data_IF_649668806088
#
_entry.id   IF_649668806088
#
_cell.length_a   1.000
_cell.length_b   1.000
_cell.length_c   1.000
_cell.angle_alpha   90.00
_cell.angle_beta   90.00
_cell.angle_gamma   90.00
#
_symmetry.space_group_name_H-M   'P 1'
#
loop_
_entity.id
_entity.type
_entity.pdbx_description
1 polymer ?
#
# COMPACT_ATOMS: atom_id res chain seq x y z
N UNK A 1 12.92 6.67 15.36
CA UNK A 1 11.84 5.78 14.78
C UNK A 1 12.39 4.72 13.62
N UNK A 2 11.56 3.69 13.55
CA UNK A 2 12.45 2.57 12.50
C UNK A 2 10.54 2.31 11.75
N UNK A 3 11.07 2.46 10.54
CA UNK A 3 9.59 1.00 9.79
C UNK A 3 10.26 0.27 8.75
N UNK A 4 9.62 -0.74 8.93
CA UNK A 4 10.24 -1.87 8.10
C UNK A 4 9.42 -2.03 6.57
N UNK A 5 9.54 -1.96 5.53
CA UNK A 5 8.76 -1.89 4.13
C UNK A 5 9.68 -2.90 3.46
N UNK A 6 8.79 -2.85 2.11
CA UNK A 6 9.70 -4.08 0.66
C UNK A 6 8.70 -3.69 -0.28
N UNK A 7 9.37 -3.43 -1.09
CA UNK A 7 8.36 -3.19 -2.56
C UNK A 7 8.72 -4.48 -3.35
N UNK A 8 7.53 -4.88 -3.97
CA UNK A 8 7.76 -6.08 -4.92
C UNK A 8 7.16 -5.77 -6.24
N UNK A 9 7.58 -6.11 -7.36
CA UNK A 9 7.66 -5.75 -8.48
C UNK A 9 6.62 -6.98 -9.00
N UNK A 10 5.22 -6.55 -9.12
CA UNK A 10 4.43 -8.05 -9.43
C UNK A 10 4.42 -8.26 -11.42
N UNK A 11 4.46 -9.06 -12.18
CA UNK A 11 4.48 -9.31 -13.76
C UNK A 11 3.18 -9.93 -14.33
N UNK A 12 2.43 -9.40 -14.91
CA UNK A 12 1.34 -9.97 -15.14
C UNK A 12 1.47 -10.35 -16.89
N UNK A 13 1.23 -11.21 -16.90
CA UNK A 13 0.73 -11.64 -18.37
C UNK A 13 -0.68 -11.66 -18.84
N UNK A 14 -1.28 -10.91 -20.18
CA UNK A 14 -2.54 -10.74 -20.46
C UNK A 14 -2.54 -12.02 -21.43
N UNK A 15 -3.64 -12.92 -20.70
CA UNK A 15 -3.91 -14.26 -21.71
C UNK A 15 -5.54 -13.73 -22.93
N UNK A 16 -6.09 -12.75 -22.94
CA UNK A 16 -6.75 -12.00 -23.77
C UNK A 16 -7.17 -10.70 -23.50
N UNK A 17 -8.01 -9.75 -24.17
CA UNK A 17 -7.70 -8.43 -24.11
C UNK A 17 -8.36 -8.04 -22.95
N UNK A 18 -7.03 -7.43 -21.87
CA UNK A 18 -7.85 -6.51 -21.09
C UNK A 18 -7.63 -4.85 -21.13
N UNK A 19 -8.86 -4.52 -20.69
CA UNK A 19 -9.93 -3.05 -20.79
C UNK A 19 -9.44 -2.13 -19.50
N UNK A 20 -8.49 -1.61 -18.90
CA UNK A 20 -7.98 -1.17 -17.88
C UNK A 20 -8.79 0.51 -17.71
N UNK A 21 -9.52 1.43 -17.21
CA UNK A 21 -9.08 3.06 -16.74
C UNK A 21 -7.66 3.17 -17.35
N UNK A 22 -7.49 4.47 -17.45
CA UNK A 22 -6.58 5.10 -17.69
C UNK A 22 -5.49 5.06 -16.62
N UNK A 23 -5.96 5.80 -15.49
CA UNK A 23 -5.88 5.19 -13.53
C UNK A 23 -5.96 4.24 -13.58
N UNK A 24 -5.09 2.79 -12.99
CA UNK A 24 -5.07 1.62 -13.02
C UNK A 24 -5.58 1.20 -11.48
N UNK A 25 -5.21 2.08 -10.46
CA UNK A 25 -5.06 1.76 -9.14
C UNK A 25 -6.40 1.42 -8.82
N UNK A 26 -7.71 2.18 -8.99
CA UNK A 26 -8.87 1.73 -8.08
C UNK A 26 -9.37 0.58 -8.97
N UNK A 27 -8.79 0.14 -10.19
CA UNK A 27 -9.28 -1.30 -10.94
C UNK A 27 -8.36 -2.77 -9.78
N UNK A 28 -7.14 -2.28 -9.92
CA UNK A 28 -6.26 -3.10 -8.84
C UNK A 28 -6.78 -3.62 -7.39
N UNK A 29 -6.76 -1.86 -6.92
CA UNK A 29 -7.32 -2.38 -5.29
C UNK A 29 -8.70 -2.61 -5.02
N UNK A 30 -9.82 -2.24 -5.98
CA UNK A 30 -10.96 -3.23 -5.89
C UNK A 30 -11.05 -4.39 -5.99
N UNK A 31 -9.99 -5.13 -7.45
CA UNK A 31 -10.16 -6.27 -7.83
C UNK A 31 -9.37 -7.38 -6.41
N UNK A 32 -8.40 -6.91 -5.74
CA UNK A 32 -7.59 -6.97 -4.84
C UNK A 32 -8.88 -7.27 -3.66
N UNK A 33 -9.46 -6.11 -3.38
CA UNK A 33 -10.41 -5.95 -2.07
C UNK A 33 -11.11 -7.62 -2.04
N UNK A 34 -11.65 -7.21 -3.33
CA UNK A 34 -13.02 -8.56 -3.48
C UNK A 34 -12.47 -9.74 -3.36
N UNK A 35 -11.08 -10.23 -4.01
CA UNK A 35 -10.80 -11.40 -4.05
C UNK A 35 -10.15 -11.71 -2.60
N UNK A 36 -9.42 -10.79 -2.13
CA UNK A 36 -8.63 -10.97 -0.98
C UNK A 36 -9.55 -11.51 0.58
N UNK A 37 -10.94 -10.91 0.08
CA UNK A 37 -11.85 -10.76 1.33
C UNK A 37 -12.49 -12.20 0.76
N UNK A 38 -12.66 -12.93 0.01
CA UNK A 38 -13.05 -13.88 -0.44
C UNK A 38 -12.48 -15.16 -0.09
N UNK A 39 -10.98 -15.32 -0.15
CA UNK A 39 -9.47 -15.86 0.12
C UNK A 39 -9.72 -16.46 1.58
N UNK A 40 -9.54 -15.26 2.44
CA UNK A 40 -9.15 -14.95 3.55
C UNK A 40 -10.41 -14.88 4.62
N UNK A 41 -11.44 -14.90 4.81
CA UNK A 41 -12.83 -14.16 5.16
C UNK A 41 -13.23 -15.76 5.65
N UNK A 42 -13.04 -15.99 6.76
CA UNK A 42 -14.11 -17.15 6.99
C UNK A 42 -15.32 -17.23 7.52
N UNK A 43 -15.90 -16.12 7.54
CA UNK A 43 -17.25 -15.80 7.42
C UNK A 43 -18.11 -15.54 6.25
N UNK A 44 -17.76 -14.99 5.25
CA UNK A 44 -17.94 -14.40 4.25
C UNK A 44 -19.27 -13.62 4.28
N UNK A 45 -19.83 -12.62 5.33
CA UNK A 45 -19.97 -12.08 5.60
C UNK A 45 -20.02 -10.62 5.26
N UNK A 46 -21.20 -9.34 4.91
CA UNK A 46 -20.67 -8.54 4.53
C UNK A 46 -20.04 -7.26 5.13
N UNK A 47 -20.02 -6.90 6.41
CA UNK A 47 -19.63 -6.15 7.39
C UNK A 47 -18.76 -6.58 8.38
N UNK A 48 -17.81 -6.17 8.26
CA UNK A 48 -16.57 -6.17 9.25
C UNK A 48 -16.50 -5.69 10.92
N UNK A 49 -17.29 -5.03 10.94
CA UNK A 49 -17.49 -4.14 12.14
C UNK A 49 -18.07 -4.66 13.41
N UNK A 50 -19.01 -6.26 13.06
CA UNK A 50 -19.73 -6.57 13.89
C UNK A 50 -19.28 -8.01 13.86
N UNK A 51 -17.78 -8.18 13.77
CA UNK A 51 -17.17 -9.64 13.31
C UNK A 51 -16.44 -9.98 14.56
N UNK A 52 -16.85 -11.25 15.44
CA UNK A 52 -16.37 -11.86 15.76
C UNK A 52 -15.07 -11.93 15.77
N UNK A 53 -14.57 -12.26 14.46
CA UNK A 53 -13.34 -12.46 14.50
C UNK A 53 -12.22 -10.86 14.19
N UNK A 54 -13.08 -10.03 14.03
CA UNK A 54 -12.08 -8.54 13.77
C UNK A 54 -10.97 -8.27 14.03
N UNK A 55 -10.43 -8.60 15.50
CA UNK A 55 -9.47 -8.44 16.32
C UNK A 55 -7.99 -9.36 15.77
N UNK A 56 -8.24 -10.42 15.03
CA UNK A 56 -7.63 -11.77 14.40
C UNK A 56 -7.46 -11.78 13.10
N UNK A 57 -8.31 -10.63 12.23
CA UNK A 57 -8.86 -11.56 10.96
C UNK A 57 -7.60 -10.47 9.89
N UNK A 58 -6.80 -11.59 9.17
CA UNK A 58 -6.34 -10.73 8.33
C UNK A 58 -7.02 -10.41 7.21
N UNK A 59 -8.12 -10.50 6.52
CA UNK A 59 -8.74 -9.00 5.73
C UNK A 59 -9.47 -7.90 6.58
N UNK A 60 -9.50 -7.80 7.81
CA UNK A 60 -9.44 -6.81 9.16
C UNK A 60 -8.20 -5.57 8.72
N UNK A 61 -7.32 -6.36 9.44
CA UNK A 61 -6.11 -5.93 9.74
C UNK A 61 -5.52 -5.25 8.15
N UNK A 62 -5.54 -5.86 7.12
CA UNK A 62 -4.60 -5.17 6.19
C UNK A 62 -5.61 -4.27 5.04
N UNK A 63 -6.98 -4.89 5.26
CA UNK A 63 -7.92 -3.80 3.99
C UNK A 63 -8.93 -3.25 5.10
N UNK A 64 -9.78 -3.58 5.78
CA UNK A 64 -10.27 -2.44 6.75
C UNK A 64 -9.28 -1.43 7.62
N UNK A 65 -8.46 -2.20 8.35
CA UNK A 65 -7.45 -1.23 9.43
C UNK A 65 -8.14 -0.84 10.74
N UNK A 66 -9.08 -1.23 10.86
CA UNK A 66 -9.66 -0.40 12.40
C UNK A 66 -8.72 -0.04 13.19
N UNK A 67 -8.65 1.24 13.89
CA UNK A 67 -7.83 1.25 15.03
C UNK A 67 -8.46 0.72 16.15
N UNK A 68 -7.19 -0.12 16.97
CA UNK A 68 -7.53 -0.39 18.41
C UNK A 68 -8.82 0.34 19.11
N UNK A 69 -9.65 -0.48 20.03
CA UNK A 69 -10.83 0.53 20.41
C UNK A 69 -9.85 1.46 21.73
N UNK A 70 -8.72 0.38 22.45
CA UNK A 70 -7.87 1.42 23.55
C UNK A 70 -6.72 2.03 22.92
N UNK A 71 -6.94 2.72 21.57
CA UNK A 71 -6.09 3.83 21.44
C UNK A 71 -5.79 5.09 21.50
N UNK A 72 -4.82 5.46 22.00
CA UNK A 72 -4.74 6.79 23.01
C UNK A 72 -4.08 7.97 21.54
N UNK A 73 -4.27 7.29 20.18
CA UNK A 73 -4.51 8.13 18.67
C UNK A 73 -5.43 7.69 18.01
N UNK A 74 -5.70 9.07 17.20
CA UNK A 74 -6.24 8.90 16.21
C UNK A 74 -8.15 8.15 16.27
N UNK A 75 -8.66 8.30 17.51
CA UNK A 75 -10.03 8.54 18.19
C UNK A 75 -11.03 8.49 17.39
N UNK A 76 -10.69 9.62 16.33
CA UNK A 76 -12.27 9.99 15.75
C UNK A 76 -12.09 9.82 14.01
N UNK A 77 -10.93 9.18 13.81
CA UNK A 77 -10.74 8.23 12.06
C UNK A 77 -11.32 6.78 12.52
N UNK A 78 -12.05 6.45 11.10
CA UNK A 78 -12.77 5.19 10.82
C UNK A 78 -11.55 4.14 10.61
N UNK A 79 -10.50 4.29 10.01
CA UNK A 79 -9.51 3.68 9.62
C UNK A 79 -7.92 4.34 10.06
N UNK A 80 -6.75 3.07 10.44
CA UNK A 80 -5.34 3.74 10.51
C UNK A 80 -4.91 3.64 8.96
N UNK A 81 -3.92 3.97 8.26
CA UNK A 81 -3.39 4.19 7.21
C UNK A 81 -3.05 2.41 7.41
N UNK A 82 -3.53 1.71 6.68
CA UNK A 82 -3.11 0.21 5.55
C UNK A 82 -2.08 0.68 5.46
N UNK A 83 -1.43 -1.18 6.12
CA UNK A 83 0.09 -1.61 5.65
C UNK A 83 0.56 -1.79 4.33
N UNK A 84 -0.07 -1.35 3.29
CA UNK A 84 0.13 -1.90 1.90
C UNK A 84 -0.49 -1.00 0.56
N UNK A 85 0.61 -0.63 -0.28
CA UNK A 85 0.36 0.57 -1.28
C UNK A 85 0.88 -0.60 -2.72
N UNK A 86 -1.00 -0.20 -3.28
CA UNK A 86 -0.64 -0.58 -4.88
C UNK A 86 -0.15 0.53 -5.61
N UNK A 87 1.30 0.36 -6.26
CA UNK A 87 1.82 1.44 -7.50
C UNK A 87 1.28 0.80 -8.90
N UNK A 88 0.20 1.25 -9.28
CA UNK A 88 -0.06 0.87 -10.51
C UNK A 88 0.89 1.80 -11.67
N UNK A 89 0.77 0.69 -13.09
CA UNK A 89 1.66 1.40 -13.80
C UNK A 89 1.08 2.75 -14.59
N UNK A 90 2.22 3.97 -14.37
CA UNK A 90 1.83 4.97 -14.57
C UNK A 90 1.67 5.45 -15.65
N UNK A 91 1.72 4.68 -17.04
CA UNK A 91 1.67 4.77 -18.19
C UNK A 91 -0.15 5.24 -18.48
N UNK A 92 -0.52 5.53 -19.36
CA UNK A 92 -2.31 5.99 -19.47
C UNK A 92 -2.76 4.97 -20.60
N UNK A 93 -1.73 3.61 -20.61
CA UNK A 93 -2.47 3.18 -21.66
C UNK A 93 -3.61 2.08 -20.90
N UNK A 94 -4.83 1.85 -21.96
CA UNK A 94 -6.27 1.00 -21.91
C UNK A 94 -6.24 -0.31 -21.71
N UNK A 95 -5.95 -0.53 -23.38
CA UNK A 95 -6.05 -1.67 -23.92
C UNK A 95 -4.66 -2.69 -24.03
N UNK A 96 -4.46 -3.98 -23.48
CA UNK A 96 -3.21 -4.68 -23.38
C UNK A 96 -3.78 -6.18 -23.83
N UNK A 97 -2.99 -6.40 -25.29
CA UNK A 97 -2.96 -7.63 -25.72
C UNK A 97 -2.32 -9.03 -24.93
N UNK A 98 -2.71 -9.85 -25.49
CA UNK A 98 -1.23 -11.19 -24.76
C UNK A 98 -0.13 -11.08 -25.16
N UNK A 99 0.23 -9.83 -26.18
CA UNK A 99 1.84 -9.92 -26.55
C UNK A 99 2.00 -8.59 -25.38
N UNK A 100 1.40 -7.57 -24.59
CA UNK A 100 2.13 -6.64 -23.36
C UNK A 100 2.27 -7.66 -22.45
N UNK A 101 3.15 -7.00 -21.29
CA UNK A 101 2.86 -7.27 -20.02
C UNK A 101 2.42 -5.61 -19.23
N UNK A 102 2.08 -6.22 -18.10
CA UNK A 102 1.55 -5.19 -17.04
C UNK A 102 2.01 -5.17 -15.82
N UNK A 103 2.49 -4.45 -15.56
CA UNK A 103 3.66 -4.29 -14.24
C UNK A 103 3.25 -3.30 -13.24
N UNK A 104 3.14 -4.22 -11.93
CA UNK A 104 2.76 -2.88 -10.82
C UNK A 104 3.88 -3.09 -9.56
N UNK A 105 3.82 -2.26 -8.80
CA UNK A 105 4.19 -2.45 -7.55
C UNK A 105 3.44 -2.95 -6.20
N UNK A 106 3.78 -3.44 -5.48
CA UNK A 106 3.29 -3.54 -4.13
C UNK A 106 3.87 -3.48 -2.56
N UNK A 107 4.01 -2.14 -2.38
CA UNK A 107 4.53 -2.26 -0.95
C UNK A 107 3.94 -2.32 0.11
N UNK A 108 4.68 -3.80 0.95
CA UNK A 108 4.23 -3.81 2.39
C UNK A 108 4.73 -3.28 3.21
N UNK A 109 4.45 -2.82 4.69
CA UNK A 109 4.65 -2.39 5.78
C UNK A 109 4.23 -2.88 7.08
N UNK A 110 5.65 -2.52 7.82
CA UNK A 110 5.73 -3.55 9.09
C UNK A 110 5.34 -5.20 8.93
N UNK A 111 3.88 -5.47 9.97
CA UNK A 111 3.61 -7.05 10.05
C UNK A 111 2.71 -7.28 8.67
N UNK A 112 2.80 -6.34 7.63
CA UNK A 112 1.99 -6.47 6.54
C UNK A 112 2.64 -7.59 5.45
N UNK A 113 4.08 -7.54 5.46
CA UNK A 113 5.36 -8.20 4.92
C UNK A 113 4.95 -9.92 5.21
N UNK A 114 4.81 -10.52 6.55
CA UNK A 114 4.33 -11.24 6.84
C UNK A 114 3.12 -11.94 6.05
N UNK A 115 2.21 -11.36 5.51
CA UNK A 115 1.05 -11.42 4.58
C UNK A 115 1.45 -11.97 3.10
N UNK A 116 2.67 -11.54 2.59
CA UNK A 116 2.97 -11.48 1.46
C UNK A 116 2.19 -12.76 0.19
N UNK A 117 2.36 -13.75 1.01
CA UNK A 117 1.98 -15.33 0.55
C UNK A 117 0.28 -15.03 0.07
N UNK A 118 -0.37 -14.39 0.78
CA UNK A 118 -2.05 -13.95 0.60
C UNK A 118 -1.64 -12.74 -0.82
N UNK A 119 -1.05 -12.11 -0.35
CA UNK A 119 -1.39 -11.26 -2.01
C UNK A 119 -0.39 -11.42 -3.24
N UNK A 120 0.40 -12.73 -3.08
CA UNK A 120 0.03 -13.14 -4.24
C UNK A 120 -0.69 -14.06 -4.60
N UNK A 121 -1.16 -14.88 -3.76
CA UNK A 121 -2.23 -15.82 -4.30
C UNK A 121 -3.24 -14.87 -4.66
N UNK A 122 -3.86 -14.21 -3.96
CA UNK A 122 -5.29 -13.73 -4.71
C UNK A 122 -4.95 -12.55 -6.19
N UNK A 123 -3.88 -12.46 -5.90
CA UNK A 123 -3.53 -11.61 -7.49
C UNK A 123 -3.52 -12.72 -8.42
N UNK A 124 -3.06 -14.01 -8.19
CA UNK A 124 -3.22 -15.52 -8.53
C UNK A 124 -4.64 -15.30 -9.17
N UNK A 125 -5.68 -15.45 -8.24
CA UNK A 125 -6.77 -16.06 -8.19
C UNK A 125 -7.14 -14.35 -9.47
N UNK A 126 -7.31 -13.15 -8.85
CA UNK A 126 -7.65 -12.65 -9.76
C UNK A 126 -7.72 -12.62 -11.18
N UNK A 127 -5.92 -13.15 -11.51
CA UNK A 127 -6.17 -13.09 -13.02
C UNK A 127 -7.02 -14.37 -13.75
N UNK A 128 -7.74 -15.33 -12.65
CA UNK A 128 -8.44 -16.38 -13.55
C UNK A 128 -9.67 -15.87 -13.58
N UNK A 129 -9.93 -14.77 -12.44
CA UNK A 129 -11.27 -14.52 -12.41
C UNK A 129 -11.86 -13.26 -13.48
N UNK A 130 -10.27 -12.59 -13.83
CA UNK A 130 -10.42 -11.53 -14.28
C UNK A 130 -10.65 -9.89 -14.05
N UNK A 131 -9.58 -8.86 -14.91
CA UNK A 131 -10.08 -7.63 -14.03
C UNK A 131 -10.52 -6.57 -15.58
N UNK A 132 -10.85 -5.56 -15.09
CA UNK A 132 -11.17 -4.23 -15.79
C UNK A 132 -12.11 -4.84 -16.76
N UNK A 133 -13.06 -3.70 -17.76
CA UNK A 133 -14.12 -4.08 -18.26
C UNK A 133 -13.86 -5.09 -19.19
N UNK A 134 -14.80 -6.07 -18.92
CA UNK A 134 -15.12 -7.09 -19.95
C UNK A 134 -14.39 -8.50 -19.16
N UNK A 135 -14.22 -8.26 -18.02
CA UNK A 135 -12.83 -9.39 -17.14
C UNK A 135 -11.88 -9.91 -17.74
N UNK A 136 -11.31 -9.38 -18.34
CA UNK A 136 -9.85 -9.92 -19.15
C UNK A 136 -9.34 -10.65 -18.03
N UNK A 137 -8.48 -11.75 -18.31
CA UNK A 137 -7.91 -12.92 -17.48
C UNK A 137 -6.57 -12.28 -17.88
N UNK A 138 -5.51 -12.82 -16.88
CA UNK A 138 -4.42 -13.04 -17.12
C UNK A 138 -3.60 -13.85 -15.94
N UNK A 139 -2.37 -14.36 -15.97
CA UNK A 139 -1.62 -15.21 -15.53
C UNK A 139 -0.17 -14.08 -14.95
N UNK A 140 -0.83 -14.48 -13.30
CA UNK A 140 0.72 -13.50 -12.61
C UNK A 140 1.92 -14.99 -12.84
N UNK A 141 3.18 -13.88 -13.66
CA UNK A 141 4.12 -14.87 -14.27
C UNK A 141 5.03 -15.06 -12.94
N UNK A 142 5.48 -13.24 -13.16
CA UNK A 142 6.25 -13.81 -11.59
C UNK A 142 5.90 -12.35 -10.35
N UNK A 143 6.71 -12.61 -9.46
CA UNK A 143 7.17 -11.48 -8.15
C UNK A 143 8.78 -11.18 -8.24
N UNK A 144 9.10 -10.11 -8.14
CA UNK A 144 10.21 -9.93 -7.77
C UNK A 144 10.58 -8.92 -6.55
N UNK A 145 11.85 -8.99 -5.54
CA UNK A 145 11.92 -8.00 -4.27
C UNK A 145 13.31 -7.76 -4.63
N UNK A 146 14.12 -6.65 -4.48
CA UNK A 146 15.10 -6.33 -5.07
C UNK A 146 15.62 -6.75 -6.01
N UNK A 147 14.86 -6.44 -7.52
CA UNK A 147 15.43 -6.48 -8.42
C UNK A 147 15.99 -8.20 -8.36
N UNK A 148 15.43 -8.99 -7.68
CA UNK A 148 15.49 -10.80 -7.47
C UNK A 148 14.36 -11.46 -7.60
N UNK A 149 13.71 -12.51 -8.30
CA UNK A 149 12.66 -12.92 -8.47
C UNK A 149 12.81 -13.79 -7.28
N UNK A 150 11.18 -13.58 -6.72
CA UNK A 150 11.13 -14.23 -5.72
C UNK A 150 10.00 -15.34 -5.69
N UNK A 151 9.16 -14.95 -6.44
CA UNK A 151 8.13 -16.42 -7.49
C UNK A 151 7.69 -16.16 -8.38
N UNK A 152 7.63 -17.36 -9.12
CA UNK A 152 7.34 -17.98 -10.54
C UNK A 152 6.25 -18.58 -10.29
N UNK A 153 5.34 -18.10 -12.12
CA UNK A 153 3.92 -19.30 -12.07
C UNK A 153 4.52 -20.60 -12.29
N UNK A 154 5.42 -20.92 -12.39
CA UNK A 154 6.09 -22.52 -12.78
C UNK A 154 5.98 -23.20 -11.57
N UNK A 155 6.77 -22.34 -10.91
CA UNK A 155 7.63 -23.18 -9.26
C UNK A 155 6.03 -23.27 -8.34
N UNK A 156 5.81 -22.00 -8.59
CA UNK A 156 4.18 -21.12 -6.92
C UNK A 156 5.22 -21.42 -5.91
N UNK A 157 6.60 -21.59 -5.74
CA UNK A 157 7.12 -21.37 -4.44
C UNK A 157 7.29 -19.94 -4.24
N UNK A 158 7.52 -19.20 -3.08
CA UNK A 158 7.86 -18.32 -2.23
C UNK A 158 8.86 -18.46 -2.02
N UNK A 159 10.76 -17.55 -2.41
CA UNK A 159 11.49 -17.75 -1.72
C UNK A 159 11.29 -16.69 -0.47
N UNK A 160 12.25 -16.60 0.16
CA UNK A 160 12.35 -15.70 1.10
C UNK A 160 13.12 -14.72 0.44
N UNK A 161 12.78 -13.51 1.00
CA UNK A 161 12.88 -11.94 0.72
C UNK A 161 14.13 -10.95 2.06
N UNK A 162 14.36 -10.23 1.57
CA UNK A 162 15.03 -9.07 2.40
C UNK A 162 14.06 -7.90 3.12
N UNK A 163 13.71 -8.02 4.39
CA UNK A 163 12.89 -6.28 4.32
C UNK A 163 14.14 -5.41 4.53
N UNK A 164 13.44 -3.63 4.16
CA UNK A 164 14.06 -2.72 4.14
C UNK A 164 13.88 -2.20 6.05
N UNK A 165 14.81 -1.58 6.25
CA UNK A 165 14.05 -0.76 7.14
C UNK A 165 14.57 1.05 6.84
N UNK A 166 13.42 1.51 7.14
CA UNK A 166 13.73 3.21 7.02
C UNK A 166 13.95 3.48 8.56
N UNK A 167 14.80 3.73 8.55
CA UNK A 167 15.34 4.83 9.98
C UNK A 167 14.93 6.55 9.49
N UNK A 168 14.14 6.60 10.63
CA UNK A 168 13.28 8.35 10.18
C UNK A 168 14.50 9.16 11.66
N UNK A 169 15.43 9.97 11.36
CA UNK A 169 16.13 10.65 12.44
C UNK A 169 15.57 11.72 12.81
N UNK A 170 14.46 11.68 13.27
CA UNK A 170 13.95 13.12 14.11
C UNK A 170 14.74 13.72 15.38
N UNK A 171 15.73 13.13 15.32
CA UNK A 171 17.01 14.13 16.37
C UNK A 171 18.27 14.87 15.16
N UNK A 172 18.26 14.42 13.62
CA UNK A 172 19.25 14.88 13.08
C UNK A 172 18.59 16.31 11.90
N UNK A 173 17.75 17.52 13.32
CA UNK A 173 18.10 18.29 12.48
C UNK A 173 19.35 18.87 12.29
N UNK A 174 19.67 19.19 11.05
CA UNK A 174 20.93 19.97 10.94
C UNK A 174 21.32 20.94 11.69
N UNK A 175 21.73 21.72 12.60
CA UNK A 175 22.48 22.96 13.00
C UNK A 175 22.96 23.65 11.46
N UNK A 176 23.28 23.46 10.76
CA UNK A 176 24.00 23.69 9.22
C UNK A 176 22.66 23.48 8.16
N UNK A 177 21.79 24.91 8.58
CA UNK A 177 20.89 25.17 7.57
C UNK A 177 21.75 26.21 6.48
N UNK A 178 23.10 26.11 6.46
CA UNK A 178 23.36 27.04 5.38
C UNK A 178 23.19 26.77 4.18
N UNK A 179 22.64 25.53 3.69
CA UNK A 179 22.89 25.20 2.29
C UNK A 179 21.44 25.10 2.19
N UNK A 180 21.17 25.84 1.55
CA UNK A 180 19.26 25.59 0.99
C UNK A 180 19.63 25.58 -0.61
N UNK A 181 19.06 24.15 -0.71
CA UNK A 181 18.76 23.66 -1.88
C UNK A 181 17.26 23.56 -2.48
N UNK A 182 17.57 23.76 -3.66
CA UNK A 182 15.83 23.76 -4.33
C UNK A 182 15.42 22.10 -4.72
N UNK A 183 14.23 22.24 -4.09
CA UNK A 183 13.84 20.57 -3.55
C UNK A 183 12.36 20.36 -4.98
N UNK A 184 12.66 19.85 -6.21
CA UNK A 184 11.14 19.56 -6.97
C UNK A 184 10.47 18.03 -6.79
N UNK A 185 9.35 18.55 -6.29
CA UNK A 185 8.30 17.09 -6.12
C UNK A 185 7.84 16.93 -6.88
N UNK A 186 7.63 15.53 -8.13
CA UNK A 186 6.73 15.27 -9.22
C UNK A 186 5.79 14.46 -8.58
N UNK A 187 4.72 14.46 -8.64
CA UNK A 187 3.41 13.65 -8.62
C UNK A 187 3.02 12.99 -9.77
N UNK A 188 3.72 11.60 -9.98
CA UNK A 188 3.28 10.80 -11.22
C UNK A 188 1.98 10.03 -10.82
N UNK A 189 1.18 10.12 -9.88
CA UNK A 189 -0.26 9.80 -9.85
C UNK A 189 -0.91 11.27 -9.29
N UNK A 190 -2.46 11.36 -9.65
CA UNK A 190 -3.30 11.84 -9.07
C UNK A 190 -3.20 11.83 -7.33
N UNK A 191 -2.56 12.52 -6.86
CA UNK A 191 -2.08 13.20 -5.16
C UNK A 191 -3.43 13.79 -4.56
N UNK A 192 -4.18 13.36 -3.79
CA UNK A 192 -5.40 13.78 -2.97
C UNK A 192 -5.09 14.28 -1.40
N UNK A 193 -4.74 15.20 -1.32
CA UNK A 193 -4.66 15.99 -0.20
C UNK A 193 -5.83 17.18 0.52
N UNK A 194 -6.14 16.11 1.66
CA UNK A 194 -7.55 17.31 2.35
C UNK A 194 -6.95 17.75 3.69
N UNK A 195 -7.31 19.02 3.76
CA UNK A 195 -7.19 19.71 5.35
C UNK A 195 -8.44 20.01 5.57
N UNK A 196 -8.92 20.03 6.49
CA UNK A 196 -9.94 20.42 7.35
C UNK A 196 -11.57 19.90 6.62
N UNK A 197 -11.06 18.62 5.84
CA UNK A 197 -12.27 17.90 5.08
C UNK A 197 -12.01 18.85 3.78
N UNK A 198 -11.75 19.36 3.63
CA UNK A 198 -11.59 20.01 2.33
C UNK A 198 -10.09 19.53 1.66
N UNK A 199 -10.47 19.40 0.03
CA UNK A 199 -9.81 19.39 -1.17
C UNK A 199 -8.30 20.80 -0.94
N UNK A 200 -6.79 20.61 -0.60
CA UNK A 200 -5.99 20.91 -1.05
C UNK A 200 -5.77 21.62 -2.25
N UNK A 201 -5.74 22.83 -3.31
CA UNK A 201 -5.33 23.00 -4.11
C UNK A 201 -3.84 23.26 -4.51
N UNK A 202 -3.66 24.23 -2.97
CA UNK A 202 -2.54 24.56 -3.25
C UNK A 202 -1.17 23.99 -2.40
N UNK A 203 -0.46 23.15 -2.70
CA UNK A 203 0.22 22.09 -1.16
C UNK A 203 1.59 22.68 -0.98
N UNK A 204 1.11 23.89 0.25
CA UNK A 204 2.40 24.08 0.79
C UNK A 204 2.60 23.50 1.64
N UNK A 205 4.60 23.76 1.86
CA UNK A 205 5.22 22.71 2.70
C UNK A 205 4.98 22.16 4.30
N UNK A 206 4.61 22.66 4.90
CA UNK A 206 3.64 22.62 6.04
C UNK A 206 2.85 22.05 6.21
N UNK A 207 1.62 22.21 5.43
CA UNK A 207 0.98 20.73 4.67
C UNK A 207 1.14 19.19 4.38
N UNK A 208 2.55 19.38 3.50
CA UNK A 208 2.32 18.37 2.66
C UNK A 208 3.45 17.50 4.14
N UNK A 209 4.49 18.21 4.87
CA UNK A 209 5.31 17.11 5.83
C UNK A 209 4.29 17.18 6.84
N UNK A 210 3.48 17.66 7.32
CA UNK A 210 2.69 17.24 8.48
C UNK A 210 1.67 16.18 8.04
N UNK A 211 1.09 15.87 6.98
CA UNK A 211 0.74 14.55 6.19
C UNK A 211 1.79 13.36 5.94
N UNK A 212 2.95 13.67 5.54
CA UNK A 212 3.83 12.63 5.69
C UNK A 212 4.35 12.46 7.43
N UNK A 213 4.97 13.54 8.62
CA UNK A 213 4.94 13.03 9.27
C UNK A 213 3.96 11.88 10.17
N UNK A 214 2.91 12.82 9.73
CA UNK A 214 1.59 11.86 10.43
C UNK A 214 1.23 10.26 10.17
N UNK A 215 1.22 10.51 8.59
CA UNK A 215 1.38 9.11 7.69
C UNK A 215 2.09 7.97 8.30
N UNK A 216 3.48 8.36 8.95
CA UNK A 216 4.44 7.71 8.66
C UNK A 216 4.88 7.23 10.00
N UNK A 217 4.24 8.43 10.96
CA UNK A 217 4.21 8.34 12.61
C UNK A 217 2.89 7.15 13.02
N UNK A 218 1.98 7.34 11.97
CA UNK A 218 1.04 6.28 12.22
C UNK A 218 1.09 4.89 11.76
N UNK A 219 2.34 4.06 10.60
CA UNK A 219 2.55 3.23 10.29
C UNK A 219 3.03 2.61 11.33
N UNK A 220 4.10 3.13 12.01
CA UNK A 220 5.26 3.08 12.58
C UNK A 220 4.53 2.10 14.24
N UNK A 221 3.41 3.02 14.51
CA UNK A 221 2.80 3.11 16.10
C UNK A 221 1.88 1.80 15.75
N UNK A 222 1.04 1.62 14.11
CA UNK A 222 -0.08 0.63 14.04
C UNK A 222 0.70 -0.73 13.63
N UNK A 223 1.98 -0.81 12.82
CA UNK A 223 2.49 -2.01 12.09
C UNK A 223 3.76 -2.46 12.78
N UNK A 224 4.28 -1.94 13.41
CA UNK A 224 5.77 -2.24 14.25
C UNK A 224 5.25 -1.73 15.17
N UNK A 225 4.42 -1.54 16.70
CA UNK A 225 4.19 -0.76 17.75
C UNK A 225 5.51 0.09 18.30
N UNK A 226 5.50 1.00 17.57
CA UNK A 226 6.86 1.96 18.21
C UNK A 226 5.57 3.19 18.86
N UNK A 227 6.21 3.67 20.14
CA UNK A 227 5.42 4.61 20.69
C UNK A 227 6.21 5.77 20.02
N UNK A 228 5.33 6.78 19.49
CA UNK A 228 5.57 8.14 18.83
C UNK A 228 5.13 9.43 19.61
N UNK A 229 4.64 9.52 21.04
CA UNK A 229 4.61 10.32 21.88
C UNK A 229 5.62 11.18 22.05
N UNK A 230 6.85 10.62 21.99
CA UNK A 230 7.92 11.34 22.15
C UNK A 230 8.56 12.08 21.05
N UNK A 231 7.46 12.67 19.98
CA UNK A 231 8.61 12.96 18.73
C UNK A 231 7.66 14.17 18.72
N UNK A 232 8.65 15.18 18.86
CA UNK A 232 8.30 16.64 18.72
C UNK A 232 7.74 16.94 16.92
N UNK A 233 6.83 16.78 16.43
CA UNK A 233 6.41 17.33 15.52
C UNK A 233 6.00 18.69 15.45
N UNK A 234 6.03 19.17 16.56
CA UNK A 234 5.28 20.96 16.07
C UNK A 234 7.48 21.40 15.83
N UNK A 235 8.61 21.00 16.76
CA UNK A 235 9.30 21.69 16.01
C UNK A 235 10.18 20.85 14.99
N UNK A 236 9.33 20.00 14.02
CA UNK A 236 10.25 19.66 12.95
C UNK A 236 9.55 20.57 11.76
N UNK A 237 7.79 20.73 12.00
CA UNK A 237 7.25 21.81 10.79
C UNK A 237 7.37 23.57 11.34
N UNK A 238 7.66 23.69 12.86
CA UNK A 238 8.14 25.25 12.91
C UNK A 238 9.51 25.61 12.89
#
# INVERSE_FOLDING_TARGET
>A
MRVNYQSFEFVLKPQENIILPAYKGSTFRGGFGNVFRRIVCALKKNDCKDCLLKEKCIYSYVFETPPPAETKVMKKYTAAPHPFIIEPPVDRKRAYTPNDVIKFNLVLVGRALEYLPYFIYTFNELGGIGIGKGRGKYLLEKVSADSKRIYSSETKVIDPFSKITCAIPFEAICDDCSRKSLLTLEFLTPTRVVRNADLVLDLEFDILIRQLLRRIALLAYFHEGHDTSSIDFKGIIE
#
